data_IF_343341816761
#
_entry.id   IF_343341816761
#
_cell.length_a   1.000
_cell.length_b   1.000
_cell.length_c   1.000
_cell.angle_alpha   90.00
_cell.angle_beta   90.00
_cell.angle_gamma   90.00
#
_symmetry.space_group_name_H-M   'P 1'
#
loop_
_entity.id
_entity.type
_entity.pdbx_description
1 polymer ?
#
# COMPACT_ATOMS: atom_id res chain seq x y z
N UNK A 1 7.46 48.35 35.78
CA UNK A 1 6.06 47.80 34.64
C UNK A 1 6.48 47.25 33.42
N UNK A 2 7.66 46.73 33.23
CA UNK A 2 8.02 46.53 31.58
C UNK A 2 8.32 44.97 31.34
N UNK A 3 7.88 43.92 32.36
CA UNK A 3 7.91 42.41 32.27
C UNK A 3 6.72 41.76 31.40
N UNK A 4 6.17 41.98 31.36
CA UNK A 4 4.62 41.31 30.57
C UNK A 4 4.85 41.59 28.95
N UNK A 5 4.66 42.78 28.46
CA UNK A 5 4.78 42.88 26.73
C UNK A 5 5.81 42.19 25.90
N UNK A 6 7.01 41.67 27.06
CA UNK A 6 7.83 40.45 25.67
C UNK A 6 7.28 38.98 26.50
N UNK A 7 6.68 38.41 27.21
CA UNK A 7 5.80 37.31 27.18
C UNK A 7 5.08 37.02 26.31
N UNK A 8 4.09 38.03 26.15
CA UNK A 8 2.60 38.38 25.41
C UNK A 8 3.28 38.05 23.67
N UNK A 9 4.67 39.09 23.47
CA UNK A 9 5.05 39.15 22.35
C UNK A 9 5.92 37.82 21.89
N UNK A 10 6.47 37.04 22.88
CA UNK A 10 7.30 35.67 22.27
C UNK A 10 5.94 34.60 21.87
N UNK A 11 4.88 34.40 23.01
CA UNK A 11 4.06 33.74 22.85
C UNK A 11 3.08 34.02 21.76
N UNK A 12 3.11 35.27 21.03
CA UNK A 12 2.16 35.19 19.53
C UNK A 12 3.48 35.24 18.65
N UNK A 13 4.47 35.05 18.70
CA UNK A 13 5.54 35.01 17.80
C UNK A 13 5.71 33.73 17.44
N UNK A 14 5.78 32.66 18.46
CA UNK A 14 5.44 30.69 18.74
C UNK A 14 4.27 30.55 17.86
N UNK A 15 3.20 31.46 18.79
CA UNK A 15 1.68 30.59 17.93
C UNK A 15 1.98 31.04 16.39
N UNK A 16 2.33 32.04 15.58
CA UNK A 16 2.40 32.26 14.11
C UNK A 16 3.13 31.52 13.49
N UNK A 17 4.63 30.66 14.14
CA UNK A 17 5.59 30.05 13.68
C UNK A 17 4.96 29.00 13.75
N UNK A 18 4.41 28.12 14.74
CA UNK A 18 4.09 27.20 14.68
C UNK A 18 2.53 26.85 13.49
N UNK A 19 1.33 28.29 13.30
CA UNK A 19 0.67 28.31 12.10
C UNK A 19 1.28 28.54 10.90
N UNK A 20 2.14 29.13 10.28
CA UNK A 20 2.83 28.64 9.46
C UNK A 20 3.53 27.89 8.93
N UNK A 21 4.22 26.62 9.95
CA UNK A 21 4.87 25.38 9.77
C UNK A 21 3.46 24.33 9.56
N UNK A 22 2.39 24.54 10.15
CA UNK A 22 1.26 23.84 10.26
C UNK A 22 0.57 23.77 8.38
N UNK A 23 0.81 25.16 7.96
CA UNK A 23 0.47 25.69 6.62
C UNK A 23 1.50 25.01 5.83
N UNK A 24 2.42 25.27 5.91
CA UNK A 24 3.42 24.96 4.69
C UNK A 24 3.43 23.06 4.97
N UNK A 25 3.41 22.36 6.27
CA UNK A 25 3.35 20.83 5.94
C UNK A 25 1.87 20.77 5.12
N UNK A 26 0.79 21.04 5.70
CA UNK A 26 -0.30 21.23 5.24
C UNK A 26 -0.48 21.19 3.36
N UNK A 27 0.23 22.46 3.09
CA UNK A 27 0.30 22.23 1.69
C UNK A 27 0.89 21.24 1.06
N UNK A 28 2.54 20.98 1.47
CA UNK A 28 3.13 20.02 1.16
C UNK A 28 2.85 18.62 0.73
N UNK A 29 2.26 18.06 2.31
CA UNK A 29 1.37 17.09 2.19
C UNK A 29 0.18 16.65 1.56
N UNK A 30 -0.78 18.04 0.64
CA UNK A 30 -1.27 18.36 0.03
C UNK A 30 -1.33 17.96 -1.58
N UNK A 31 -0.18 18.87 -2.01
CA UNK A 31 0.18 18.69 -3.36
C UNK A 31 1.59 17.78 -3.35
N UNK A 32 2.23 17.27 -2.54
CA UNK A 32 3.24 16.66 -3.01
C UNK A 32 3.18 15.13 -2.48
N UNK A 33 3.69 14.92 -1.01
CA UNK A 33 3.75 13.71 -0.52
C UNK A 33 2.90 13.26 1.07
N UNK A 34 2.58 12.48 0.58
CA UNK A 34 1.61 11.85 2.04
C UNK A 34 2.48 10.61 2.75
N UNK A 35 2.89 10.99 4.11
CA UNK A 35 3.72 9.71 4.75
C UNK A 35 2.08 8.51 5.20
N UNK A 36 2.46 7.44 4.52
CA UNK A 36 1.80 6.06 5.15
C UNK A 36 2.75 5.06 6.01
N UNK A 37 1.65 4.81 7.14
CA UNK A 37 2.68 3.45 7.92
C UNK A 37 1.76 2.32 7.64
N UNK A 38 2.33 1.34 6.86
CA UNK A 38 2.20 -0.27 6.59
C UNK A 38 2.01 -0.87 7.59
N UNK A 39 0.25 -0.95 8.48
CA UNK A 39 0.31 -2.09 9.08
C UNK A 39 -0.31 -3.34 9.43
N UNK A 40 -0.30 -4.05 7.93
CA UNK A 40 -0.65 -5.40 7.41
C UNK A 40 0.27 -5.88 6.64
N UNK A 41 0.64 -6.88 6.34
CA UNK A 41 1.28 -8.14 5.82
C UNK A 41 0.57 -8.52 4.01
N UNK A 42 -0.08 -7.41 3.69
CA UNK A 42 -0.53 -8.20 2.14
C UNK A 42 0.23 -7.63 1.11
N UNK A 43 1.05 -7.01 1.47
CA UNK A 43 2.01 -6.66 0.34
C UNK A 43 3.11 -7.22 0.64
N UNK A 44 3.56 -7.92 1.49
CA UNK A 44 5.20 -8.54 1.65
C UNK A 44 4.89 -9.77 0.25
N UNK A 45 6.18 -9.75 -0.42
CA UNK A 45 7.89 -9.16 0.32
C UNK A 45 7.89 -7.64 0.09
N UNK A 46 7.35 -7.07 -1.06
CA UNK A 46 7.34 -5.96 -1.34
C UNK A 46 7.54 -4.81 -0.05
N UNK A 47 6.43 -5.00 0.39
CA UNK A 47 6.36 -3.95 1.95
C UNK A 47 6.43 -5.02 2.94
N UNK A 48 7.18 -4.17 3.76
CA UNK A 48 7.04 -5.02 4.78
C UNK A 48 6.13 -4.10 6.44
N UNK A 49 5.58 -4.63 7.15
CA UNK A 49 4.69 -4.43 8.36
C UNK A 49 5.97 -3.43 9.54
N UNK A 50 5.82 -1.75 9.21
CA UNK A 50 6.75 -1.17 10.06
C UNK A 50 7.30 -0.40 8.43
N UNK A 51 6.82 -0.26 7.62
CA UNK A 51 7.51 0.47 6.57
C UNK A 51 6.57 1.70 6.74
N UNK A 52 7.38 2.72 6.48
CA UNK A 52 7.23 3.91 6.60
C UNK A 52 7.24 4.60 4.89
N UNK A 53 6.30 5.02 4.06
CA UNK A 53 6.64 5.21 2.75
C UNK A 53 5.91 6.89 2.74
N UNK A 54 6.80 7.43 1.73
CA UNK A 54 6.06 8.47 1.05
C UNK A 54 5.35 8.27 -0.62
N UNK A 55 4.10 8.86 -0.12
CA UNK A 55 3.20 8.72 -1.49
C UNK A 55 3.19 9.66 -2.28
N UNK A 56 3.39 9.77 -3.73
CA UNK A 56 3.77 10.57 -4.49
C UNK A 56 2.20 10.89 -4.91
N UNK A 57 1.59 11.95 -4.72
CA UNK A 57 0.21 12.67 -5.39
C UNK A 57 0.09 12.69 -6.43
N UNK A 58 1.52 13.67 -7.18
CA UNK A 58 1.73 14.45 -8.58
C UNK A 58 1.63 12.80 -9.92
N UNK A 59 1.82 11.51 -9.43
CA UNK A 59 2.07 10.83 -10.02
C UNK A 59 0.57 10.52 -10.74
N UNK A 60 -0.49 10.72 -10.07
CA UNK A 60 -1.59 10.60 -11.03
C UNK A 60 -2.88 11.82 -10.61
N UNK A 61 -1.95 12.80 -10.25
CA UNK A 61 -3.11 14.48 -10.17
C UNK A 61 -4.10 14.35 -8.64
N UNK A 62 -4.77 14.86 -8.77
CA UNK A 62 -5.61 15.11 -7.27
C UNK A 62 -7.06 14.78 -7.55
N UNK A 63 -7.38 14.04 -6.48
CA UNK A 63 -8.73 14.06 -6.16
C UNK A 63 -9.49 14.40 -4.76
N UNK A 64 -10.75 14.47 -4.28
CA UNK A 64 -11.14 14.76 -3.31
C UNK A 64 -10.38 14.04 -1.73
N UNK A 65 -10.04 13.52 -2.38
CA UNK A 65 -8.96 12.52 -1.37
C UNK A 65 -7.34 13.05 -1.05
N UNK A 66 -7.03 13.67 -2.20
CA UNK A 66 -6.02 14.65 -2.19
C UNK A 66 -5.75 15.60 -0.84
N UNK A 67 -7.02 15.94 -0.14
CA UNK A 67 -6.99 17.24 0.46
C UNK A 67 -6.88 16.29 2.31
N UNK A 68 -6.42 16.75 3.29
CA UNK A 68 -6.85 16.25 4.47
C UNK A 68 -7.79 15.98 4.59
N UNK A 69 -8.72 15.38 5.69
CA UNK A 69 -9.73 14.47 5.24
C UNK A 69 -10.82 14.78 4.26
N UNK A 70 -10.26 14.45 3.35
CA UNK A 70 -11.10 14.57 2.00
C UNK A 70 -11.99 16.19 1.40
N UNK A 71 -11.45 17.50 2.36
CA UNK A 71 -11.84 18.56 1.95
C UNK A 71 -11.61 19.35 0.49
N UNK A 72 -11.20 18.36 -0.34
CA UNK A 72 -11.10 19.15 -1.42
C UNK A 72 -12.16 19.29 -2.51
N UNK A 73 -12.82 20.56 -2.63
CA UNK A 73 -14.04 21.10 -2.81
C UNK A 73 -14.42 20.92 -4.53
N UNK A 74 -13.87 19.81 -4.59
CA UNK A 74 -13.78 19.02 -6.28
C UNK A 74 -14.49 17.56 -6.25
N UNK A 75 -15.12 17.17 -7.55
CA UNK A 75 -15.59 15.73 -8.03
C UNK A 75 -14.36 15.46 -8.75
N UNK A 76 -14.58 14.23 -8.98
CA UNK A 76 -13.30 13.92 -10.18
C UNK A 76 -12.19 14.40 -9.75
N UNK A 77 -11.03 14.09 -11.05
CA UNK A 77 -9.69 14.73 -10.72
C UNK A 77 -8.78 15.50 -11.43
N UNK A 78 -8.17 16.02 -11.20
CA UNK A 78 -7.56 17.40 -11.80
C UNK A 78 -6.05 17.06 -12.24
N UNK A 79 -5.57 17.21 -12.78
CA UNK A 79 -4.32 16.43 -13.83
C UNK A 79 -4.26 14.98 -13.98
N UNK A 80 -5.25 14.51 -13.76
CA UNK A 80 -5.31 13.15 -13.76
C UNK A 80 -3.78 12.41 -14.77
N UNK A 81 -3.40 11.26 -14.45
CA UNK A 81 -2.35 10.34 -15.12
C UNK A 81 -3.08 8.82 -14.48
N UNK A 82 -3.56 8.20 -15.77
CA UNK A 82 -3.61 7.26 -15.36
C UNK A 82 -2.71 6.06 -14.53
N UNK A 83 -2.44 4.98 -13.42
CA UNK A 83 -1.44 4.12 -12.78
C UNK A 83 -0.84 3.44 -14.39
N UNK A 84 0.22 3.13 -13.91
CA UNK A 84 0.85 1.64 -15.30
C UNK A 84 0.61 0.29 -14.65
N UNK A 85 0.59 -0.52 -14.94
CA UNK A 85 0.17 -1.97 -14.91
C UNK A 85 1.37 -2.18 -13.78
N UNK A 86 1.67 -2.41 -12.50
CA UNK A 86 2.59 -3.16 -11.45
C UNK A 86 2.84 -1.93 -10.57
N UNK A 87 2.41 -0.50 -11.08
CA UNK A 87 2.13 0.38 -10.20
C UNK A 87 1.92 -0.29 -8.36
N UNK A 88 2.60 0.10 -7.41
CA UNK A 88 2.02 -0.20 -6.13
C UNK A 88 1.11 1.29 -5.55
N UNK A 89 -0.09 1.15 -5.41
CA UNK A 89 -0.66 2.50 -5.15
C UNK A 89 -1.74 2.41 -3.49
N UNK A 90 -1.34 3.45 -3.24
CA UNK A 90 -2.11 3.61 -2.06
C UNK A 90 -3.71 4.67 -2.65
N UNK A 91 -5.04 4.12 -2.02
CA UNK A 91 -5.79 4.52 -2.49
C UNK A 91 -6.95 4.28 -1.46
N UNK A 92 -8.22 4.71 -1.51
CA UNK A 92 -9.43 5.11 -0.68
C UNK A 92 -10.06 3.69 -0.95
N UNK A 93 -10.14 2.97 0.10
CA UNK A 93 -11.63 1.71 -0.54
C UNK A 93 -12.68 2.60 -0.24
N UNK A 94 -13.32 1.85 -1.69
CA UNK A 94 -14.32 2.32 -2.05
C UNK A 94 -15.98 2.27 -1.11
N UNK A 95 -15.75 0.96 -0.46
CA UNK A 95 -16.66 0.42 0.31
C UNK A 95 -16.55 1.37 2.22
N UNK A 96 -15.78 0.64 2.37
CA UNK A 96 -15.18 1.41 3.97
C UNK A 96 -14.34 2.51 4.02
N UNK A 97 -14.14 3.14 3.33
CA UNK A 97 -13.34 4.66 3.36
C UNK A 97 -12.09 4.54 3.60
N UNK A 98 -11.66 3.56 4.17
CA UNK A 98 -10.15 3.03 4.75
C UNK A 98 -9.26 2.93 3.65
N UNK A 99 -7.85 3.95 3.89
CA UNK A 99 -6.93 3.58 2.95
C UNK A 99 -6.11 2.28 3.01
N UNK A 100 -6.01 1.71 1.87
CA UNK A 100 -5.62 0.93 1.50
C UNK A 100 -4.33 0.85 0.63
N UNK A 101 -3.26 -0.22 0.66
CA UNK A 101 -2.15 -0.45 -0.75
C UNK A 101 -2.07 -1.69 -1.18
N UNK A 102 -1.86 -1.39 -2.52
CA UNK A 102 -1.71 -3.12 -3.91
C UNK A 102 -1.35 -2.11 -4.56
N UNK A 103 -0.79 -3.62 -5.68
CA UNK A 103 -0.47 -3.45 -6.92
C UNK A 103 -1.79 -3.04 -7.88
N UNK A 104 -1.67 -2.45 -8.87
CA UNK A 104 -1.98 -2.33 -10.26
C UNK A 104 -2.02 -3.59 -10.74
N UNK A 105 -2.97 -4.78 -11.22
CA UNK A 105 -2.62 -5.69 -11.99
C UNK A 105 -3.51 -5.74 -13.23
N UNK A 106 -4.92 -5.41 -12.90
CA UNK A 106 -6.08 -4.71 -14.25
C UNK A 106 -5.88 -3.82 -14.59
N UNK A 107 -6.24 -3.13 -15.97
CA UNK A 107 -6.91 -1.63 -16.15
C UNK A 107 -8.01 -1.59 -17.05
N UNK A 108 -8.48 -0.66 -17.06
CA UNK A 108 -9.93 -0.36 -17.97
C UNK A 108 -9.95 -1.60 -19.05
N UNK A 109 -11.43 -2.31 -19.19
CA UNK A 109 -11.03 -3.02 -20.14
C UNK A 109 -10.48 -4.36 -20.27
N UNK A 110 -9.81 -4.37 -19.42
CA UNK A 110 -8.65 -5.85 -19.03
C UNK A 110 -10.12 -6.72 -18.27
N UNK A 111 -9.96 -8.33 -19.01
CA UNK A 111 -10.13 -9.11 -18.36
C UNK A 111 -9.49 -10.07 -17.35
N UNK A 112 -9.27 -10.09 -16.34
CA UNK A 112 -8.67 -10.66 -15.16
C UNK A 112 -9.56 -11.64 -14.73
N UNK A 113 -8.63 -12.70 -14.91
CA UNK A 113 -8.56 -14.49 -13.97
C UNK A 113 -7.50 -14.38 -13.28
N UNK A 114 -7.75 -15.25 -12.34
CA UNK A 114 -6.38 -16.37 -11.44
C UNK A 114 -7.00 -17.89 -11.89
N UNK A 115 -6.31 -18.31 -12.23
CA UNK A 115 -6.55 -20.15 -13.10
C UNK A 115 -5.45 -20.97 -11.95
N UNK A 116 -5.78 -21.53 -10.92
CA UNK A 116 -4.28 -22.33 -10.48
C UNK A 116 -3.63 -21.74 -9.62
N UNK A 117 -4.24 -20.68 -9.42
CA UNK A 117 -3.14 -19.53 -8.63
C UNK A 117 -2.46 -18.94 -9.60
N UNK A 118 -2.29 -19.21 -10.73
CA UNK A 118 -1.62 -17.86 -11.99
C UNK A 118 -2.74 -16.91 -12.35
N UNK A 119 -2.20 -15.45 -12.38
CA UNK A 119 -2.53 -14.32 -12.84
C UNK A 119 -3.03 -14.62 -14.02
N UNK A 120 -4.10 -14.39 -15.02
CA UNK A 120 -4.37 -14.48 -16.50
C UNK A 120 -5.32 -12.58 -16.60
N UNK A 121 -4.34 -12.27 -17.81
CA UNK A 121 -5.04 -10.89 -17.87
C UNK A 121 -5.28 -11.16 -19.72
N UNK A 122 -6.51 -10.75 -20.10
CA UNK A 122 -7.04 -11.03 -21.32
C UNK A 122 -6.66 -12.38 -21.92
N UNK A 123 -6.31 -13.22 -21.32
CA UNK A 123 -6.50 -14.69 -21.16
C UNK A 123 -4.69 -15.05 -21.24
N UNK A 124 -4.14 -14.01 -21.07
CA UNK A 124 -2.63 -14.39 -21.24
C UNK A 124 -2.21 -14.60 -19.78
N UNK A 125 -1.31 -15.39 -19.41
CA UNK A 125 -0.95 -15.98 -18.51
C UNK A 125 0.47 -15.21 -18.03
N UNK A 126 0.26 -14.69 -16.95
CA UNK A 126 1.46 -14.42 -16.10
C UNK A 126 2.16 -14.90 -15.25
N UNK A 127 3.36 -15.60 -16.49
CA UNK A 127 4.32 -16.73 -15.98
C UNK A 127 5.04 -16.50 -14.38
N UNK A 128 5.04 -17.28 -13.46
CA UNK A 128 6.05 -17.09 -12.50
C UNK A 128 6.92 -17.85 -12.39
N UNK A 129 8.18 -18.03 -11.83
CA UNK A 129 9.64 -18.37 -11.64
C UNK A 129 9.47 -18.59 -9.96
N UNK A 130 9.96 -19.51 -9.68
CA UNK A 130 10.25 -20.01 -8.12
C UNK A 130 11.33 -19.00 -7.97
N UNK A 131 11.10 -18.56 -7.31
CA UNK A 131 12.97 -17.65 -6.64
C UNK A 131 12.87 -17.64 -4.64
N UNK A 132 13.14 -18.61 -4.50
CA UNK A 132 13.20 -19.21 -3.31
C UNK A 132 12.15 -19.29 -2.34
N UNK A 133 12.41 -18.67 -0.95
CA UNK A 133 11.49 -18.84 0.26
C UNK A 133 11.54 -17.62 1.04
N UNK A 134 10.38 -16.75 0.91
CA UNK A 134 10.92 -15.81 2.27
C UNK A 134 10.15 -16.60 3.98
N UNK A 135 11.47 -15.83 4.50
CA UNK A 135 10.82 -16.76 5.90
C UNK A 135 11.45 -15.36 7.04
N UNK A 136 9.79 -15.11 7.64
CA UNK A 136 9.69 -14.54 9.18
C UNK A 136 9.48 -15.29 10.16
N UNK A 137 10.24 -14.64 11.34
CA UNK A 137 9.32 -15.19 12.62
C UNK A 137 8.05 -15.19 13.47
N UNK A 138 7.82 -16.76 13.22
CA UNK A 138 5.94 -16.50 13.71
C UNK A 138 5.58 -15.74 14.79
N UNK A 139 5.94 -14.71 14.93
CA UNK A 139 5.26 -13.77 15.96
C UNK A 139 4.31 -12.32 15.86
N UNK A 140 3.44 -12.38 16.97
CA UNK A 140 2.79 -10.68 16.49
C UNK A 140 3.25 -9.45 15.96
N UNK A 141 2.79 -9.36 14.72
CA UNK A 141 3.44 -8.45 14.46
C UNK A 141 3.10 -7.03 14.19
N UNK A 142 3.66 -5.41 14.08
CA UNK A 142 2.87 -4.26 13.72
C UNK A 142 1.91 -3.70 15.09
N UNK A 143 1.01 -2.87 14.99
CA UNK A 143 -0.20 -2.71 15.79
C UNK A 143 -1.23 -3.31 16.20
N UNK A 144 -1.15 -4.26 15.07
CA UNK A 144 -2.72 -5.24 15.16
C UNK A 144 -2.27 -6.18 15.78
N UNK A 145 -0.59 -6.81 16.24
CA UNK A 145 -0.63 -7.69 16.58
C UNK A 145 -1.04 -9.44 15.41
N UNK A 146 -0.97 -9.29 14.26
CA UNK A 146 -1.82 -10.03 13.51
C UNK A 146 -0.25 -10.80 13.25
N UNK A 147 -0.76 -12.46 13.94
CA UNK A 147 0.27 -13.23 13.39
C UNK A 147 0.89 -13.78 11.34
N UNK A 148 1.88 -13.68 10.96
CA UNK A 148 1.64 -14.31 9.74
C UNK A 148 1.15 -16.11 9.51
N UNK A 149 0.97 -15.84 8.19
CA UNK A 149 0.19 -17.22 7.88
C UNK A 149 1.53 -17.59 7.08
N UNK A 150 1.61 -19.36 7.63
CA UNK A 150 2.97 -19.88 7.02
C UNK A 150 2.68 -21.37 6.35
N UNK A 151 3.22 -21.35 5.13
CA UNK A 151 3.40 -22.67 4.23
C UNK A 151 3.87 -23.99 4.96
N UNK A 152 4.83 -23.69 5.96
CA UNK A 152 4.85 -25.01 7.04
C UNK A 152 4.47 -25.40 8.12
N UNK A 153 4.45 -26.22 8.85
CA UNK A 153 2.86 -26.66 9.54
C UNK A 153 3.40 -26.68 10.87
N UNK A 154 2.50 -26.39 11.77
CA UNK A 154 2.32 -26.49 13.42
C UNK A 154 3.85 -25.61 13.55
N UNK A 155 3.91 -24.65 13.18
CA UNK A 155 5.38 -23.29 13.88
C UNK A 155 4.63 -22.89 15.02
N UNK A 156 5.66 -22.98 16.32
CA UNK A 156 5.47 -22.58 17.10
C UNK A 156 6.15 -20.96 17.30
N UNK A 157 5.63 -20.26 18.31
CA UNK A 157 5.86 -18.64 18.82
C UNK A 157 7.03 -18.82 18.46
N UNK A 158 7.97 -17.52 17.94
CA UNK A 158 8.95 -17.51 17.82
C UNK A 158 10.29 -18.74 16.67
N UNK A 159 9.36 -19.47 16.14
CA UNK A 159 10.01 -20.23 14.70
C UNK A 159 9.95 -19.53 13.36
N UNK A 160 10.32 -20.16 12.62
CA UNK A 160 10.14 -19.82 11.04
C UNK A 160 9.24 -20.28 10.27
N UNK A 161 8.34 -18.79 9.97
CA UNK A 161 7.14 -19.29 9.29
C UNK A 161 7.75 -18.78 7.79
N UNK A 162 7.45 -19.85 7.14
CA UNK A 162 8.57 -20.12 5.66
C UNK A 162 6.78 -19.75 4.62
N UNK A 163 7.01 -19.43 3.34
CA UNK A 163 6.46 -18.60 2.17
C UNK A 163 6.46 -18.95 1.01
N UNK A 164 6.32 -19.78 0.76
CA UNK A 164 6.82 -19.93 -1.04
C UNK A 164 7.25 -18.41 -1.83
N UNK A 165 8.22 -18.24 -2.55
CA UNK A 165 8.29 -16.78 -2.99
C UNK A 165 8.20 -16.91 -4.62
N UNK A 166 7.44 -15.99 -5.47
CA UNK A 166 7.55 -16.62 -6.70
C UNK A 166 8.25 -14.60 -7.38
N UNK A 167 8.81 -15.00 -9.01
CA UNK A 167 8.91 -13.95 -9.39
C UNK A 167 7.64 -13.78 -10.33
N UNK A 168 6.78 -12.84 -10.30
CA UNK A 168 5.58 -12.75 -11.33
C UNK A 168 5.80 -11.63 -12.41
N UNK A 169 5.84 -12.15 -13.73
CA UNK A 169 5.71 -11.16 -14.93
C UNK A 169 4.37 -11.13 -15.31
N UNK A 170 4.00 -9.25 -15.14
CA UNK A 170 2.69 -9.05 -15.58
C UNK A 170 2.64 -8.54 -17.36
N UNK A 171 1.56 -8.83 -18.42
CA UNK A 171 1.75 -8.32 -19.61
C UNK A 171 2.33 -6.73 -19.43
N UNK A 172 3.30 -6.63 -20.50
CA UNK A 172 4.24 -5.61 -20.33
C UNK A 172 5.53 -5.91 -19.58
N UNK A 173 5.93 -6.68 -19.68
CA UNK A 173 7.22 -7.14 -18.70
C UNK A 173 7.67 -6.55 -17.83
N UNK A 174 6.42 -5.89 -16.74
CA UNK A 174 7.08 -5.61 -15.31
C UNK A 174 6.79 -6.96 -14.46
N UNK A 175 7.76 -6.87 -13.58
CA UNK A 175 8.32 -8.47 -13.08
C UNK A 175 8.17 -8.07 -11.56
N UNK A 176 7.86 -8.41 -10.22
CA UNK A 176 7.81 -8.23 -9.23
C UNK A 176 7.90 -10.03 -8.18
N UNK A 177 8.07 -9.69 -7.00
CA UNK A 177 7.92 -10.35 -6.24
C UNK A 177 6.60 -11.06 -5.88
N UNK A 178 5.70 -12.24 -5.53
CA UNK A 178 4.64 -12.48 -4.99
C UNK A 178 5.09 -13.38 -3.86
N UNK A 179 4.72 -13.80 -2.68
CA UNK A 179 4.38 -14.79 -1.72
C UNK A 179 2.56 -15.53 -1.61
N UNK A 180 3.21 -17.09 -2.20
CA UNK A 180 2.34 -18.05 -1.91
C UNK A 180 2.26 -18.84 -1.01
N UNK A 181 1.43 -19.47 -0.42
CA UNK A 181 1.30 -19.63 0.92
C UNK A 181 0.62 -21.27 0.85
N UNK A 182 -0.32 -21.58 0.34
CA UNK A 182 -1.05 -22.65 -0.29
C UNK A 182 -2.12 -22.50 -0.96
N UNK A 183 -2.78 -23.47 -1.27
CA UNK A 183 -3.80 -23.44 -2.13
C UNK A 183 -5.50 -22.91 -1.50
N UNK A 184 -5.82 -22.47 -2.19
CA UNK A 184 -6.89 -21.59 -1.69
C UNK A 184 -8.49 -20.91 -2.17
N UNK A 185 -9.03 -20.51 -1.89
CA UNK A 185 -10.33 -19.91 -2.95
C UNK A 185 -10.08 -19.63 -4.03
N UNK A 186 -9.13 -18.37 -3.19
CA UNK A 186 -9.15 -17.29 -4.50
C UNK A 186 -7.72 -17.41 -5.63
N UNK A 187 -7.77 -19.02 -5.51
CA UNK A 187 -7.02 -19.31 -6.65
C UNK A 187 -7.29 -20.10 -7.84
N UNK A 188 -8.79 -19.63 -8.01
CA UNK A 188 -9.46 -20.22 -8.99
C UNK A 188 -10.84 -18.91 -9.34
N UNK A 189 -10.76 -17.95 -9.83
CA UNK A 189 -11.61 -17.00 -9.59
C UNK A 189 -12.60 -17.03 -11.43
N UNK A 190 -14.12 -16.05 -11.09
CA UNK A 190 -14.67 -16.22 -12.41
C UNK A 190 -13.58 -15.11 -13.11
N UNK A 191 -14.12 -14.72 -13.93
CA UNK A 191 -13.04 -13.82 -15.31
C UNK A 191 -13.93 -12.53 -14.57
N UNK A 192 -13.21 -11.44 -13.93
CA UNK A 192 -13.72 -10.32 -13.84
C UNK A 192 -13.20 -8.98 -15.24
N UNK A 193 -14.16 -8.37 -15.50
CA UNK A 193 -13.93 -7.48 -16.70
C UNK A 193 -13.86 -6.57 -15.57
N UNK A 194 -12.71 -5.39 -15.94
CA UNK A 194 -12.57 -4.03 -15.44
C UNK A 194 -13.40 -3.38 -15.93
N UNK A 195 -14.21 -2.56 -15.28
CA UNK A 195 -15.11 -1.34 -15.81
C UNK A 195 -14.16 -0.12 -16.32
N UNK A 196 -14.29 0.58 -17.55
CA UNK A 196 -14.05 2.12 -17.53
C UNK A 196 -13.97 2.98 -16.16
N UNK A 197 -12.93 3.83 -15.86
CA UNK A 197 -12.34 4.17 -14.84
C UNK A 197 -12.16 3.68 -13.37
N UNK A 198 -11.88 2.29 -13.93
CA UNK A 198 -11.51 1.24 -12.54
C UNK A 198 -10.32 1.27 -12.50
N UNK A 199 -9.72 -0.12 -11.75
CA UNK A 199 -8.49 -0.46 -11.81
C UNK A 199 -8.81 -1.71 -11.18
N UNK A 200 -8.12 -2.94 -11.56
CA UNK A 200 -7.74 -3.99 -10.69
C UNK A 200 -6.39 -4.53 -9.43
N UNK A 201 -6.73 -4.66 -8.48
CA UNK A 201 -5.62 -4.38 -7.38
C UNK A 201 -5.55 -5.80 -6.50
N UNK A 202 -4.25 -5.95 -6.79
CA UNK A 202 -3.93 -7.32 -5.87
C UNK A 202 -2.90 -6.93 -4.94
N UNK A 203 -2.71 -8.02 -3.93
CA UNK A 203 -1.48 -8.01 -2.89
C UNK A 203 -1.00 -8.76 -3.31
N UNK A 204 0.48 -8.56 -3.63
CA UNK A 204 1.93 -9.55 -3.44
C UNK A 204 1.91 -10.49 -2.50
N UNK A 205 1.23 -10.28 -1.43
CA UNK A 205 1.11 -12.12 -1.02
C UNK A 205 -0.44 -12.82 -0.55
N UNK A 206 -0.21 -13.30 -1.62
CA UNK A 206 -1.69 -13.89 -2.31
C UNK A 206 -2.47 -14.68 -1.44
N UNK A 207 -2.17 -15.14 -0.45
CA UNK A 207 -3.35 -15.69 0.32
C UNK A 207 -3.54 -14.57 1.86
N UNK A 208 -3.15 -13.47 1.50
CA UNK A 208 -3.03 -12.66 3.01
C UNK A 208 -3.41 -11.39 2.40
N UNK A 209 -4.14 -11.40 1.37
CA UNK A 209 -4.70 -10.22 0.51
C UNK A 209 -5.94 -10.49 0.36
N UNK A 210 -6.75 -9.11 1.32
CA UNK A 210 -8.15 -9.09 0.76
C UNK A 210 -8.11 -7.87 -0.38
N UNK A 211 -8.50 -8.36 -1.51
CA UNK A 211 -8.25 -7.42 -2.66
C UNK A 211 -9.61 -7.59 -3.82
N UNK A 212 -8.94 -7.36 -4.64
CA UNK A 212 -10.23 -6.98 -6.06
C UNK A 212 -10.69 -8.66 -6.44
N UNK A 213 -9.95 -9.77 -5.82
CA UNK A 213 -10.67 -11.01 -6.27
C UNK A 213 -11.89 -11.22 -5.40
N UNK A 214 -12.10 -10.55 -4.40
CA UNK A 214 -13.11 -10.46 -3.51
C UNK A 214 -14.05 -9.21 -3.93
N UNK A 215 -15.07 -9.39 -4.18
CA UNK A 215 -16.17 -8.18 -4.33
C UNK A 215 -17.36 -8.07 -3.16
N UNK A 216 -17.50 -6.59 -3.41
CA UNK A 216 -18.06 -6.14 -2.30
C UNK A 216 -19.53 -6.85 -1.83
N UNK A 217 -20.37 -6.81 -0.53
CA UNK A 217 -19.45 -6.04 0.28
C UNK A 217 -18.44 -6.46 1.04
N UNK A 218 -18.09 -7.97 0.90
CA UNK A 218 -16.75 -8.51 1.82
C UNK A 218 -16.11 -8.02 1.64
N UNK A 219 -14.82 -7.54 0.22
CA UNK A 219 -13.83 -7.55 -0.31
C UNK A 219 -13.49 -5.83 -0.90
N UNK A 220 -12.96 -6.30 -1.83
CA UNK A 220 -12.65 -4.69 -2.56
C UNK A 220 -13.27 -4.52 -3.73
N UNK A 221 -12.85 -5.37 -4.91
CA UNK A 221 -13.64 -4.93 -5.86
C UNK A 221 -12.97 -4.29 -6.85
N UNK A 222 -13.82 -3.32 -7.63
CA UNK A 222 -13.34 -2.52 -8.64
C UNK A 222 -12.60 -1.22 -7.85
N UNK A 223 -11.69 -1.12 -8.37
CA UNK A 223 -11.26 0.92 -7.59
C UNK A 223 -11.69 2.02 -8.51
N UNK A 224 -12.36 3.09 -8.43
CA UNK A 224 -12.50 3.85 -9.48
C UNK A 224 -11.46 4.59 -9.59
N UNK A 225 -11.22 5.47 -10.46
CA UNK A 225 -9.62 6.33 -10.51
C UNK A 225 -9.80 7.34 -9.63
N UNK A 226 -10.72 8.13 -9.25
CA UNK A 226 -11.02 8.99 -7.75
C UNK A 226 -10.57 8.87 -7.03
N UNK A 227 -10.48 7.15 -6.30
CA UNK A 227 -10.38 7.14 -4.79
C UNK A 227 -8.65 6.88 -4.90
N UNK A 228 -7.86 7.02 -6.03
CA UNK A 228 -6.44 6.80 -6.09
C UNK A 228 -6.09 7.74 -5.53
N UNK A 229 -5.35 7.67 -4.37
CA UNK A 229 -3.89 8.98 -3.82
C UNK A 229 -2.99 9.21 -4.36
N UNK A 230 -2.22 8.09 -4.41
CA UNK A 230 -0.76 8.46 -5.05
C UNK A 230 0.15 6.87 -5.46
N UNK A 231 1.08 7.07 -5.83
CA UNK A 231 2.03 5.91 -5.81
C UNK A 231 3.17 5.68 -5.10
N UNK A 232 3.34 5.06 -4.45
CA UNK A 232 4.24 4.30 -3.50
C UNK A 232 5.84 4.37 -4.11
N UNK A 233 6.35 5.38 -4.25
CA UNK A 233 7.88 5.34 -4.74
C UNK A 233 9.05 4.36 -4.21
N UNK A 234 8.69 4.66 -2.54
CA UNK A 234 9.76 4.46 -1.97
C UNK A 234 9.74 4.33 -0.57
N UNK A 235 10.22 3.13 0.47
CA UNK A 235 10.02 2.76 1.12
C UNK A 235 11.18 3.90 2.04
N UNK A 236 11.05 4.80 3.10
CA UNK A 236 11.79 6.26 3.68
C UNK A 236 12.34 5.65 4.59
N UNK A 237 11.50 4.54 5.77
CA UNK A 237 12.20 4.27 7.37
C UNK A 237 11.11 2.98 7.53
N UNK A 238 11.72 1.72 8.13
CA UNK A 238 11.49 1.13 8.30
C UNK A 238 11.81 0.34 9.81
N UNK A 239 10.93 -0.07 10.62
CA UNK A 239 11.16 -0.48 12.26
C UNK A 239 9.84 -1.76 12.04
N UNK A 240 10.35 -2.69 12.91
CA UNK A 240 9.86 -4.02 13.38
C UNK A 240 9.24 -4.00 14.54
N UNK A 241 9.55 -2.92 15.41
CA UNK A 241 9.44 -2.64 16.48
C UNK A 241 8.21 -2.21 16.77
N UNK A 242 7.27 -2.00 17.93
CA UNK A 242 6.02 -1.28 18.37
C UNK A 242 6.24 0.29 18.57
N UNK A 243 7.34 0.38 18.55
CA UNK A 243 7.75 1.85 18.67
C UNK A 243 9.24 2.71 18.00
N UNK A 244 8.95 3.59 17.21
CA UNK A 244 9.36 4.26 16.09
C UNK A 244 10.76 4.79 17.23
N UNK A 245 10.80 4.97 18.85
CA UNK A 245 11.77 5.35 19.41
C UNK A 245 12.72 4.11 19.66
N UNK A 246 12.65 2.79 19.47
CA UNK A 246 13.07 1.90 19.65
C UNK A 246 14.10 1.52 18.09
N UNK A 247 15.09 2.46 18.09
CA UNK A 247 15.83 2.67 17.43
C UNK A 247 16.83 0.97 17.12
N UNK A 248 16.98 0.28 17.98
CA UNK A 248 17.88 -0.94 17.43
C UNK A 248 17.08 -1.91 16.40
N UNK A 249 15.47 -1.54 16.72
CA UNK A 249 14.45 -2.59 16.03
C UNK A 249 14.58 -1.89 13.88
N UNK A 250 15.48 -0.74 13.90
CA UNK A 250 15.28 -0.49 12.86
C UNK A 250 15.68 -1.18 11.51
N UNK A 251 15.36 -1.50 10.35
CA UNK A 251 15.21 -1.70 9.50
C UNK A 251 16.40 -1.17 8.29
N UNK A 252 17.30 -0.64 8.77
CA UNK A 252 18.35 0.08 7.87
C UNK A 252 18.44 -0.39 6.45
N UNK A 253 18.54 -1.66 5.76
CA UNK A 253 18.66 -2.14 4.56
C UNK A 253 17.40 -1.58 3.98
N UNK A 254 16.40 -0.76 4.58
CA UNK A 254 15.27 -0.89 4.13
C UNK A 254 14.73 1.09 3.48
N UNK A 255 16.05 1.41 3.96
CA UNK A 255 15.99 2.98 4.17
C UNK A 255 16.14 3.48 2.56
N UNK A 256 15.44 4.49 2.53
CA UNK A 256 15.22 4.91 0.96
C UNK A 256 15.30 3.72 -0.49
N UNK A 257 14.26 2.83 0.29
CA UNK A 257 14.25 1.49 -0.73
C UNK A 257 13.09 1.77 -2.01
N UNK A 258 13.72 1.49 -3.16
CA UNK A 258 12.75 1.66 -4.17
C UNK A 258 11.82 0.74 -3.93
N UNK A 259 10.61 0.71 -4.71
CA UNK A 259 9.32 -0.40 -4.64
C UNK A 259 9.25 -0.13 -6.01
N UNK A 260 9.59 -1.61 -6.52
CA UNK A 260 9.34 -2.10 -7.81
C UNK A 260 7.93 -2.93 -7.87
#
# INVERSE_FOLDING_TARGET
>A
MAKDDTAGGAITETIKTIVYALLIAGVFRTLFFQPFWIPSGSMKDTLLIGDFLFVNKMAYGYSRYSCPFGLCPFSGRILGAEPERGDVVVFRHPVTGVDFIKRVVGMPGDRVQVRDGILHINDEAAPQEPAGQFVEPFERQGAMGSLPICANASVGLGGDCVKERFIETLPGGFSHAILDVRPGPLDNTPVFTVPDGHFFFMGDNRDNSNDSRVMPPNGLGFVPFENLIGRADRVMFSSAGRSLFLFWTWRADRFFKAID
#
